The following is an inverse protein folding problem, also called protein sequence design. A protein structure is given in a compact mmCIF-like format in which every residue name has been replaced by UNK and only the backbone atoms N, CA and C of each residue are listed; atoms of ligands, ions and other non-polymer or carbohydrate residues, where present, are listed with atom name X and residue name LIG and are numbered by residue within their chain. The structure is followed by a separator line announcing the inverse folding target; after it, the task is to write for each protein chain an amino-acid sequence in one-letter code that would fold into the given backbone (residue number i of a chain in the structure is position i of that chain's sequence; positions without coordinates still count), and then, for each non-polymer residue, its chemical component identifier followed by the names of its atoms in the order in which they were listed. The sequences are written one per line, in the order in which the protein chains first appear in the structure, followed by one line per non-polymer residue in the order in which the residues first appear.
data_IF_004715818465
#
_entry.id   IF_004715818465
#
_cell.length_a   1.000
_cell.length_b   1.000
_cell.length_c   1.000
_cell.angle_alpha   90.00
_cell.angle_beta   90.00
_cell.angle_gamma   90.00
#
_symmetry.space_group_name_H-M   'P 1'
#
loop_
_entity.id
_entity.type
_entity.pdbx_description
1 polymer ?
#
# COMPACT_ATOMS: atom_id res chain seq x y z
N UNK A 1 16.38 -47.47 44.67
CA UNK A 1 17.45 -46.70 44.23
C UNK A 1 18.80 -45.80 44.66
N UNK A 2 18.32 -44.84 45.28
CA UNK A 2 18.89 -43.59 45.69
C UNK A 2 20.08 -44.59 47.15
N UNK A 3 19.59 -45.46 48.13
CA UNK A 3 20.33 -46.17 49.05
C UNK A 3 20.87 -47.43 48.48
N UNK A 4 20.37 -47.89 47.31
CA UNK A 4 21.03 -48.50 46.52
C UNK A 4 23.12 -47.82 45.74
N UNK A 5 22.13 -47.03 45.33
CA UNK A 5 23.40 -45.81 44.59
C UNK A 5 24.51 -45.67 46.24
N UNK A 6 23.81 -45.52 47.03
CA UNK A 6 25.01 -44.95 48.19
C UNK A 6 25.47 -46.21 48.45
N UNK A 7 25.14 -47.47 48.35
CA UNK A 7 25.65 -48.59 48.89
C UNK A 7 26.96 -49.53 47.50
N UNK A 8 26.78 -48.80 46.54
CA UNK A 8 27.82 -49.11 45.71
C UNK A 8 28.88 -48.21 45.56
N UNK A 9 28.16 -46.82 45.99
CA UNK A 9 29.64 -46.34 46.30
C UNK A 9 30.03 -46.16 47.55
N UNK A 10 29.87 -46.88 48.51
CA UNK A 10 30.30 -47.65 49.84
C UNK A 10 31.37 -48.72 49.42
N UNK A 11 30.67 -49.71 48.61
CA UNK A 11 31.35 -50.79 48.36
C UNK A 11 32.99 -50.36 47.15
N UNK A 12 32.77 -49.62 46.60
CA UNK A 12 33.90 -49.24 45.86
C UNK A 12 35.27 -48.23 46.77
N UNK A 13 34.56 -47.45 47.83
CA UNK A 13 35.97 -46.88 48.85
C UNK A 13 37.45 -47.77 48.80
N UNK A 14 36.94 -48.98 48.75
CA UNK A 14 37.80 -49.68 49.41
C UNK A 14 39.07 -49.80 48.08
N UNK A 15 38.78 -50.31 46.92
CA UNK A 15 39.34 -49.95 45.83
C UNK A 15 40.07 -48.80 45.50
N UNK A 16 38.94 -47.78 45.41
CA UNK A 16 39.46 -46.16 45.23
C UNK A 16 40.38 -45.64 46.08
N UNK A 17 40.55 -46.37 47.21
CA UNK A 17 41.81 -45.92 48.57
C UNK A 17 42.85 -46.31 48.46
N UNK A 18 43.08 -47.96 47.95
CA UNK A 18 44.37 -48.42 46.97
C UNK A 18 44.72 -47.53 46.02
N UNK A 19 44.13 -47.35 45.12
CA UNK A 19 44.36 -46.65 44.33
C UNK A 19 44.97 -45.39 44.28
N UNK A 20 44.78 -44.64 45.24
CA UNK A 20 45.01 -43.34 45.30
C UNK A 20 45.67 -43.55 46.17
N UNK A 21 46.49 -42.02 45.55
CA UNK A 21 48.20 -42.07 46.16
C UNK A 21 48.33 -40.60 46.81
N UNK A 22 47.14 -39.91 47.18
CA UNK A 22 47.23 -38.57 47.81
C UNK A 22 46.51 -39.03 48.85
N UNK A 23 47.44 -38.77 50.48
CA UNK A 23 46.09 -38.55 51.46
C UNK A 23 45.89 -38.36 51.73
N UNK A 24 45.22 -36.21 51.66
CA UNK A 24 43.97 -35.64 51.36
C UNK A 24 42.97 -36.12 50.44
N UNK A 25 43.54 -36.74 49.43
CA UNK A 25 41.84 -37.14 48.44
C UNK A 25 41.76 -38.49 49.00
N UNK A 26 42.25 -39.12 49.57
CA UNK A 26 41.63 -40.46 50.64
C UNK A 26 41.13 -40.45 51.15
N UNK A 27 40.94 -39.04 51.89
CA UNK A 27 40.45 -38.96 53.33
C UNK A 27 39.28 -38.39 52.35
N UNK A 28 39.05 -37.32 51.55
CA UNK A 28 37.48 -36.78 51.04
C UNK A 28 37.28 -38.40 50.19
N UNK A 29 37.67 -39.48 49.65
CA UNK A 29 36.89 -40.80 48.96
C UNK A 29 36.32 -41.26 50.44
N UNK A 30 36.94 -41.68 51.39
CA UNK A 30 36.63 -42.17 52.44
C UNK A 30 35.10 -41.19 53.37
N UNK A 31 35.27 -40.28 52.88
CA UNK A 31 34.02 -39.29 53.68
C UNK A 31 32.54 -39.71 52.57
N UNK A 32 33.48 -39.68 51.24
CA UNK A 32 31.92 -39.22 50.36
C UNK A 32 30.80 -39.72 50.67
N UNK A 33 30.72 -41.19 50.83
CA UNK A 33 29.60 -42.23 50.91
C UNK A 33 28.54 -41.84 51.52
N UNK A 34 29.03 -41.12 53.40
CA UNK A 34 28.54 -40.69 54.53
C UNK A 34 27.97 -39.38 53.77
N UNK A 35 28.69 -38.67 53.28
CA UNK A 35 28.28 -36.85 52.77
C UNK A 35 26.84 -37.31 51.65
N UNK A 36 27.32 -38.40 50.62
CA UNK A 36 26.24 -38.46 49.88
C UNK A 36 25.05 -39.17 50.46
N UNK A 37 24.69 -39.99 51.27
CA UNK A 37 23.96 -40.40 52.66
C UNK A 37 23.06 -39.47 52.89
N UNK A 38 23.58 -38.51 53.31
CA UNK A 38 23.26 -37.10 54.68
C UNK A 38 22.12 -36.30 53.56
N UNK A 39 22.58 -36.66 51.83
CA UNK A 39 21.84 -35.95 51.25
C UNK A 39 20.23 -36.01 51.38
N UNK A 40 20.55 -37.90 51.48
CA UNK A 40 19.12 -38.53 51.16
C UNK A 40 17.82 -37.89 52.05
N UNK A 41 17.70 -37.38 52.73
CA UNK A 41 16.57 -36.56 53.80
C UNK A 41 16.33 -35.28 52.78
N UNK A 42 16.91 -34.14 52.57
CA UNK A 42 16.44 -33.33 52.09
C UNK A 42 16.06 -33.08 50.43
N UNK A 43 16.80 -34.50 49.70
CA UNK A 43 16.53 -34.51 48.42
C UNK A 43 15.01 -35.49 48.96
N UNK A 44 14.39 -36.30 49.59
CA UNK A 44 13.14 -36.72 50.25
C UNK A 44 12.17 -35.53 50.14
N UNK A 45 12.32 -34.77 51.06
CA UNK A 45 12.03 -33.62 51.14
C UNK A 45 11.40 -32.27 50.10
N UNK A 46 12.45 -32.57 49.83
CA UNK A 46 12.78 -31.45 48.39
C UNK A 46 11.46 -31.66 47.04
N UNK A 47 11.36 -32.88 46.82
CA UNK A 47 10.78 -33.98 45.68
C UNK A 47 9.37 -33.97 46.12
N UNK A 48 9.46 -34.32 47.29
CA UNK A 48 7.76 -34.25 47.79
C UNK A 48 7.35 -32.84 48.35
N UNK A 49 8.06 -31.99 48.32
CA UNK A 49 7.38 -30.69 47.94
C UNK A 49 7.48 -30.20 47.01
N UNK A 50 7.59 -30.76 45.87
CA UNK A 50 7.23 -29.97 43.85
C UNK A 50 6.27 -31.11 44.15
N UNK A 51 5.94 -31.99 44.13
CA UNK A 51 4.87 -33.12 43.81
C UNK A 51 3.21 -32.97 44.58
N UNK A 52 3.51 -32.01 45.71
CA UNK A 52 2.73 -31.93 46.96
C UNK A 52 0.72 -31.25 45.99
N UNK A 53 0.31 -32.79 45.80
CA UNK A 53 -0.98 -32.27 44.85
C UNK A 53 -1.65 -31.81 45.49
N UNK A 54 -2.04 -30.60 46.91
CA UNK A 54 -2.91 -29.80 47.35
C UNK A 54 -2.35 -28.43 46.25
N UNK A 55 -0.99 -28.08 46.13
CA UNK A 55 -0.85 -26.73 45.68
C UNK A 55 -0.01 -26.83 44.10
N UNK A 56 -0.53 -27.72 43.38
CA UNK A 56 0.34 -27.89 41.63
C UNK A 56 -1.23 -28.41 40.40
N UNK A 57 -1.50 -26.74 40.32
CA UNK A 57 -2.55 -26.63 38.96
C UNK A 57 -1.71 -27.45 37.77
N UNK A 58 -0.64 -28.38 37.63
CA UNK A 58 -0.27 -29.01 36.69
C UNK A 58 0.46 -30.17 36.88
N UNK A 59 -0.26 -31.27 36.29
CA UNK A 59 0.31 -32.51 36.38
C UNK A 59 1.89 -32.63 36.18
N UNK A 60 2.16 -32.82 37.10
CA UNK A 60 3.72 -32.71 36.99
C UNK A 60 4.29 -34.15 37.14
N UNK A 61 5.09 -34.97 36.36
CA UNK A 61 5.31 -36.27 36.67
C UNK A 61 7.34 -36.22 36.66
N UNK A 62 7.58 -36.59 37.95
CA UNK A 62 8.67 -36.83 38.34
C UNK A 62 9.05 -38.02 37.14
N UNK A 63 10.52 -37.35 36.58
CA UNK A 63 11.05 -38.34 35.17
C UNK A 63 12.20 -39.38 36.18
N UNK A 64 13.26 -38.54 36.30
CA UNK A 64 13.80 -39.27 37.22
C UNK A 64 14.93 -38.07 38.47
N UNK A 65 15.82 -38.48 39.07
CA UNK A 65 16.81 -37.57 39.73
C UNK A 65 18.26 -37.88 39.22
N UNK A 66 19.24 -37.35 39.02
CA UNK A 66 20.13 -36.96 38.61
C UNK A 66 20.93 -36.33 39.29
N UNK A 67 22.74 -37.34 39.10
CA UNK A 67 23.59 -36.33 40.11
C UNK A 67 24.74 -36.01 38.63
N UNK A 68 25.06 -34.45 38.40
CA UNK A 68 25.98 -34.52 37.58
C UNK A 68 26.88 -33.10 38.24
N UNK A 69 28.51 -33.00 37.66
CA UNK A 69 28.95 -31.81 38.43
C UNK A 69 29.46 -31.27 36.83
N UNK A 70 29.21 -29.79 37.11
CA UNK A 70 29.78 -29.23 35.96
C UNK A 70 30.73 -27.95 36.20
N UNK A 71 30.24 -26.92 36.67
CA UNK A 71 31.56 -25.86 36.84
C UNK A 71 31.81 -25.94 38.48
N UNK A 72 32.95 -26.04 38.47
CA UNK A 72 33.40 -26.34 40.43
C UNK A 72 33.99 -25.05 40.91
N UNK A 73 32.58 -24.40 41.57
CA UNK A 73 33.12 -22.67 41.65
C UNK A 73 32.70 -22.75 43.34
N UNK A 74 33.76 -22.34 43.90
CA UNK A 74 33.63 -22.39 45.24
C UNK A 74 34.80 -23.01 46.55
N UNK A 75 34.85 -22.66 47.62
CA UNK A 75 35.38 -23.51 48.66
C UNK A 75 34.94 -24.54 49.02
N UNK A 76 35.09 -25.92 49.08
CA UNK A 76 34.30 -26.96 49.29
C UNK A 76 33.51 -27.24 50.91
N UNK A 77 32.40 -27.13 50.84
CA UNK A 77 32.10 -27.32 52.38
C UNK A 77 31.65 -28.67 52.82
N UNK A 78 32.93 -29.80 53.64
CA UNK A 78 33.31 -30.23 54.19
C UNK A 78 32.34 -30.77 55.47
N UNK A 79 31.38 -30.97 55.85
CA UNK A 79 30.48 -31.15 56.96
C UNK A 79 30.43 -31.62 57.91
N UNK A 80 31.23 -33.39 57.42
CA UNK A 80 31.82 -34.29 58.30
C UNK A 80 33.15 -34.13 58.67
N UNK A 81 34.39 -33.78 57.84
CA UNK A 81 35.76 -33.22 58.29
C UNK A 81 35.34 -31.62 59.27
N UNK A 82 34.21 -30.92 58.87
CA UNK A 82 34.20 -29.69 59.40
C UNK A 82 33.32 -29.71 60.98
N UNK A 83 32.86 -30.73 60.97
CA UNK A 83 32.52 -31.30 62.64
C UNK A 83 33.71 -32.25 63.10
N UNK A 84 34.09 -32.72 62.72
CA UNK A 84 35.67 -33.46 63.49
C UNK A 84 36.74 -32.10 63.61
N UNK A 85 36.69 -31.31 62.99
CA UNK A 85 37.89 -30.19 62.90
C UNK A 85 37.55 -29.04 63.68
N UNK A 86 36.05 -29.06 64.13
CA UNK A 86 35.95 -28.18 65.20
C UNK A 86 35.89 -28.70 66.55
N UNK A 87 35.94 -30.20 67.10
CA UNK A 87 36.39 -30.42 67.80
C UNK A 87 37.72 -30.86 68.41
N UNK A 88 38.75 -30.61 67.18
CA UNK A 88 40.30 -31.01 67.38
C UNK A 88 40.77 -29.64 66.90
N UNK A 89 40.38 -28.35 66.89
CA UNK A 89 40.56 -27.22 66.70
C UNK A 89 41.68 -26.87 65.65
N UNK A 90 41.66 -27.48 64.26
CA UNK A 90 42.45 -27.45 63.00
C UNK A 90 41.39 -26.75 62.29
N UNK A 91 41.94 -25.74 61.52
CA UNK A 91 41.32 -25.34 60.16
C UNK A 91 41.93 -25.99 59.01
N UNK A 92 41.66 -26.55 58.09
CA UNK A 92 41.45 -26.90 57.16
C UNK A 92 41.17 -25.80 55.73
N UNK A 93 42.28 -25.40 56.10
CA UNK A 93 41.67 -24.79 53.91
C UNK A 93 41.91 -25.57 52.94
N UNK A 94 41.22 -26.15 52.42
CA UNK A 94 41.30 -26.44 50.60
C UNK A 94 41.07 -25.80 49.81
N UNK A 95 42.34 -25.62 49.63
CA UNK A 95 42.04 -24.50 47.80
C UNK A 95 42.60 -25.55 46.64
N UNK A 96 41.38 -25.56 46.28
CA UNK A 96 41.39 -26.16 45.11
C UNK A 96 40.88 -24.75 43.93
N UNK A 97 41.96 -24.87 43.07
CA UNK A 97 41.76 -23.76 41.64
C UNK A 97 42.26 -25.04 40.49
N UNK A 98 40.17 -25.43 40.47
CA UNK A 98 40.81 -26.64 39.30
C UNK A 98 39.40 -26.07 37.96
N UNK A 99 40.28 -25.99 37.10
CA UNK A 99 39.73 -25.90 35.55
C UNK A 99 38.25 -26.81 35.70
N UNK A 100 37.24 -26.09 35.12
CA UNK A 100 35.58 -27.05 35.48
C UNK A 100 36.07 -28.05 34.64
N UNK A 101 36.19 -29.42 35.37
CA UNK A 101 35.67 -30.56 34.76
C UNK A 101 34.30 -30.80 35.13
N UNK A 102 33.96 -31.49 34.08
CA UNK A 102 32.38 -31.77 34.24
C UNK A 102 32.71 -33.24 34.47
N UNK A 103 31.44 -33.59 35.53
CA UNK A 103 31.35 -35.47 35.56
C UNK A 103 29.64 -35.57 35.24
N UNK A 104 29.36 -36.50 34.77
CA UNK A 104 28.16 -37.05 34.24
C UNK A 104 27.51 -36.43 33.63
N UNK A 105 27.55 -35.36 32.94
CA UNK A 105 26.93 -34.24 32.43
C UNK A 105 26.87 -34.80 30.70
N UNK A 106 27.58 -35.65 30.25
CA UNK A 106 27.37 -35.97 29.00
C UNK A 106 26.10 -36.97 28.77
N UNK A 107 25.98 -37.87 29.64
CA UNK A 107 25.04 -39.39 29.41
C UNK A 107 23.44 -38.40 29.82
N UNK A 108 24.19 -37.88 30.97
CA UNK A 108 22.59 -36.68 31.34
C UNK A 108 21.85 -36.25 30.12
N UNK A 109 23.18 -35.47 29.13
CA UNK A 109 22.45 -34.85 28.06
C UNK A 109 21.76 -35.77 26.95
N UNK A 110 22.75 -36.32 26.58
CA UNK A 110 22.67 -36.95 25.41
C UNK A 110 22.28 -38.72 25.10
N UNK A 111 21.82 -39.05 26.40
CA UNK A 111 20.87 -40.38 26.82
C UNK A 111 19.42 -39.97 27.39
N UNK A 112 19.08 -38.95 28.22
CA UNK A 112 18.38 -38.49 29.12
C UNK A 112 17.36 -37.37 28.34
N UNK A 113 18.25 -35.75 28.53
CA UNK A 113 17.46 -35.23 27.85
C UNK A 113 17.40 -34.72 26.62
N UNK A 114 18.58 -34.97 25.76
CA UNK A 114 17.93 -34.81 24.14
C UNK A 114 16.72 -35.60 23.58
N UNK A 115 17.39 -36.92 23.91
CA UNK A 115 16.22 -37.87 23.75
C UNK A 115 14.84 -38.09 24.10
N UNK A 116 14.40 -37.04 25.42
CA UNK A 116 13.42 -36.54 25.53
C UNK A 116 12.67 -35.27 25.18
N UNK A 117 13.19 -34.68 24.54
CA UNK A 117 13.13 -33.32 23.88
C UNK A 117 11.44 -33.59 23.29
N UNK A 118 11.19 -34.50 22.43
CA UNK A 118 10.27 -34.94 21.66
C UNK A 118 8.82 -34.71 22.65
N UNK A 119 9.10 -35.17 23.82
CA UNK A 119 7.64 -35.07 24.46
C UNK A 119 7.00 -33.51 25.39
N UNK A 120 7.50 -32.85 24.75
CA UNK A 120 6.72 -31.73 25.06
C UNK A 120 6.19 -31.61 23.59
N UNK A 121 4.71 -31.79 24.28
CA UNK A 121 3.43 -31.52 23.08
C UNK A 121 2.96 -30.72 23.20
N UNK A 122 3.46 -30.46 21.88
CA UNK A 122 2.47 -28.91 21.16
C UNK A 122 1.21 -29.56 21.13
N UNK A 123 0.41 -28.70 21.61
CA UNK A 123 -1.15 -28.74 21.66
C UNK A 123 -1.80 -28.59 20.24
N UNK A 124 -1.74 -29.93 19.50
CA UNK A 124 -2.37 -30.13 17.86
C UNK A 124 -3.44 -29.23 18.28
N UNK A 125 -4.84 -28.99 18.72
CA UNK A 125 -5.79 -28.02 18.32
C UNK A 125 -5.23 -26.87 18.63
N UNK A 126 -4.06 -26.12 19.17
CA UNK A 126 -3.66 -25.00 19.25
C UNK A 126 -2.97 -24.49 17.85
N UNK A 127 -2.23 -25.66 17.33
CA UNK A 127 -1.76 -25.84 16.17
C UNK A 127 -1.65 -25.78 14.60
N UNK A 128 -3.23 -26.57 14.82
CA UNK A 128 -4.39 -26.45 13.87
C UNK A 128 -5.05 -24.96 13.63
N UNK A 129 -5.58 -24.52 14.82
CA UNK A 129 -6.12 -23.51 15.17
C UNK A 129 -4.93 -22.18 14.53
N UNK A 130 -3.85 -21.67 14.81
CA UNK A 130 -2.94 -21.22 14.21
C UNK A 130 -2.85 -21.25 12.03
N UNK A 131 -2.37 -22.33 11.66
CA UNK A 131 -2.72 -23.25 10.53
C UNK A 131 -4.00 -22.55 10.09
N UNK A 132 -5.04 -22.65 10.51
CA UNK A 132 -6.29 -22.12 9.85
C UNK A 132 -6.54 -20.91 9.63
N UNK A 133 -5.81 -20.29 10.83
CA UNK A 133 -5.82 -18.68 10.76
C UNK A 133 -5.37 -18.05 10.04
N UNK A 134 -3.75 -18.72 10.00
CA UNK A 134 -2.65 -17.99 9.08
C UNK A 134 -3.34 -18.64 7.50
N UNK A 135 -4.10 -19.87 6.77
CA UNK A 135 -4.78 -20.12 5.92
C UNK A 135 -5.80 -19.09 4.93
N UNK A 136 -6.53 -18.57 6.57
CA UNK A 136 -7.71 -17.86 6.58
C UNK A 136 -6.94 -16.39 6.16
N UNK A 137 -6.08 -15.84 6.98
CA UNK A 137 -5.06 -14.54 6.64
C UNK A 137 -4.87 -14.63 5.01
N UNK A 138 -4.14 -15.81 4.28
CA UNK A 138 -3.48 -15.63 3.25
C UNK A 138 -4.69 -15.65 2.26
N UNK A 139 -6.09 -16.37 2.44
CA UNK A 139 -6.65 -16.05 1.19
C UNK A 139 -7.60 -14.76 1.65
N UNK A 140 -8.03 -14.50 2.28
CA UNK A 140 -7.98 -13.01 3.00
C UNK A 140 -7.70 -11.88 1.43
N UNK A 141 -5.88 -11.70 2.22
CA UNK A 141 -5.21 -11.47 1.18
C UNK A 141 -4.92 -11.34 -0.38
N UNK A 142 -5.03 -12.82 -0.84
CA UNK A 142 -5.20 -13.41 -2.23
C UNK A 142 -6.89 -12.61 -2.37
N UNK A 143 -7.83 -12.55 -1.69
CA UNK A 143 -9.32 -11.99 -2.07
C UNK A 143 -9.26 -11.02 -2.51
N UNK A 144 -8.64 -10.06 -1.46
CA UNK A 144 -8.44 -8.76 -1.61
C UNK A 144 -7.63 -8.40 -2.57
N UNK A 145 -6.76 -8.48 -2.89
CA UNK A 145 -5.33 -8.69 -4.49
C UNK A 145 -6.66 -8.62 -5.43
N UNK A 146 -6.83 -9.91 -5.49
CA UNK A 146 -7.78 -10.42 -6.87
C UNK A 146 -9.27 -8.87 -6.87
N UNK A 147 -9.95 -8.99 -5.86
CA UNK A 147 -10.67 -7.45 -6.13
C UNK A 147 -10.11 -6.38 -6.36
N UNK A 148 -8.80 -5.69 -6.12
CA UNK A 148 -7.86 -4.93 -5.81
C UNK A 148 -7.90 -4.82 -7.48
N UNK A 149 -7.28 -6.02 -8.19
CA UNK A 149 -7.18 -6.10 -9.56
C UNK A 149 -8.40 -6.20 -10.97
N UNK A 150 -9.29 -6.51 -9.98
CA UNK A 150 -10.56 -6.30 -10.65
C UNK A 150 -10.94 -5.31 -11.03
N UNK A 151 -10.85 -4.44 -9.72
CA UNK A 151 -11.50 -2.88 -9.94
C UNK A 151 -10.64 -2.08 -11.04
N UNK A 152 -8.82 -2.34 -10.91
CA UNK A 152 -8.63 -1.71 -11.32
C UNK A 152 -8.12 -2.00 -13.12
N UNK A 153 -8.98 -3.43 -13.02
CA UNK A 153 -9.39 -3.98 -14.39
C UNK A 153 -10.51 -3.28 -15.34
N UNK A 154 -11.32 -2.91 -14.32
CA UNK A 154 -12.45 -2.50 -14.70
C UNK A 154 -11.78 -0.62 -15.35
N UNK A 155 -10.99 0.00 -14.56
CA UNK A 155 -11.29 1.27 -14.92
C UNK A 155 -10.43 1.63 -16.28
N UNK A 156 -9.30 0.29 -16.19
CA UNK A 156 -8.42 0.19 -17.66
C UNK A 156 -9.10 0.04 -18.84
N UNK A 157 -10.18 -0.92 -18.53
CA UNK A 157 -11.27 -1.21 -19.60
C UNK A 157 -12.11 0.15 -20.25
N UNK A 158 -12.56 0.53 -18.92
CA UNK A 158 -13.50 2.30 -18.96
C UNK A 158 -12.75 3.01 -19.96
N UNK A 159 -11.27 3.27 -19.63
CA UNK A 159 -10.40 4.49 -19.71
C UNK A 159 -9.85 4.12 -21.32
N UNK A 160 -9.37 3.12 -21.82
CA UNK A 160 -9.49 2.26 -23.23
C UNK A 160 -10.54 2.34 -24.17
N UNK A 161 -11.51 2.10 -23.33
CA UNK A 161 -12.98 2.71 -24.43
C UNK A 161 -13.43 4.46 -24.39
N UNK A 162 -13.01 4.63 -23.41
CA UNK A 162 -12.91 6.42 -23.62
C UNK A 162 -11.81 7.12 -24.45
N UNK A 163 -10.88 6.43 -24.53
CA UNK A 163 -9.54 7.15 -25.50
C UNK A 163 -10.12 6.39 -26.91
N UNK A 164 -10.64 5.32 -26.99
CA UNK A 164 -10.72 4.83 -28.52
C UNK A 164 -11.65 5.54 -29.22
N UNK A 165 -13.21 5.72 -28.27
CA UNK A 165 -14.25 6.69 -29.13
C UNK A 165 -13.42 8.07 -29.07
N UNK A 166 -12.91 8.64 -28.56
CA UNK A 166 -12.29 10.02 -28.57
C UNK A 166 -11.80 9.62 -29.70
N UNK A 167 -10.65 8.99 -30.00
CA UNK A 167 -10.09 8.68 -31.29
C UNK A 167 -10.66 8.67 -32.47
N UNK A 168 -11.83 8.10 -32.53
CA UNK A 168 -12.58 7.68 -33.24
C UNK A 168 -13.59 8.83 -33.74
N UNK A 169 -13.91 9.84 -32.99
CA UNK A 169 -14.77 11.22 -33.34
C UNK A 169 -13.68 12.20 -33.91
N UNK A 170 -12.40 11.63 -33.58
CA UNK A 170 -11.24 12.82 -34.21
C UNK A 170 -11.11 12.50 -35.46
N UNK A 171 -10.80 11.30 -35.89
CA UNK A 171 -11.16 11.17 -36.92
C UNK A 171 -12.20 11.20 -38.03
N UNK A 172 -13.54 11.38 -37.63
CA UNK A 172 -14.33 11.76 -38.31
C UNK A 172 -14.52 13.20 -38.41
N UNK A 173 -13.95 13.64 -37.49
CA UNK A 173 -13.48 15.17 -37.29
C UNK A 173 -12.61 16.07 -38.40
N UNK A 174 -11.70 15.17 -38.77
CA UNK A 174 -10.66 15.53 -39.80
C UNK A 174 -11.20 14.86 -41.05
N UNK A 175 -12.15 14.04 -41.05
CA UNK A 175 -12.33 13.61 -42.27
C UNK A 175 -13.57 14.70 -43.08
N UNK A 176 -14.49 14.93 -41.46
CA UNK A 176 -15.56 16.54 -42.08
C UNK A 176 -14.65 17.71 -42.16
N UNK A 177 -13.70 18.11 -41.86
CA UNK A 177 -12.98 19.19 -41.90
C UNK A 177 -12.05 19.49 -42.69
N UNK A 178 -11.84 18.19 -43.56
CA UNK A 178 -10.73 17.94 -44.42
C UNK A 178 -10.52 19.45 -45.37
N UNK A 179 -11.50 19.60 -46.29
CA UNK A 179 -11.74 21.04 -46.36
C UNK A 179 -11.24 22.75 -45.91
N UNK A 180 -11.85 22.43 -44.24
CA UNK A 180 -11.16 23.60 -43.62
C UNK A 180 -9.75 23.57 -43.24
N UNK A 181 -9.50 22.02 -42.76
CA UNK A 181 -8.03 22.29 -42.27
C UNK A 181 -7.07 22.34 -43.37
N UNK A 182 -6.88 22.37 -44.48
CA UNK A 182 -6.75 22.27 -45.61
C UNK A 182 -6.38 24.10 -46.25
N UNK A 183 -7.34 24.59 -45.92
CA UNK A 183 -7.72 25.92 -46.63
C UNK A 183 -6.85 26.88 -45.12
N UNK A 184 -5.77 27.50 -46.23
CA UNK A 184 -4.46 28.59 -45.69
C UNK A 184 -5.64 30.21 -45.33
N UNK A 185 -6.59 30.65 -46.29
CA UNK A 185 -7.36 31.67 -46.12
C UNK A 185 -8.76 31.89 -45.71
N UNK A 186 -9.01 32.20 -44.99
CA UNK A 186 -10.43 32.25 -45.02
C UNK A 186 -11.03 33.54 -45.83
N UNK A 187 -11.65 33.33 -47.24
CA UNK A 187 -11.72 34.52 -48.24
C UNK A 187 -13.78 34.01 -48.04
N UNK A 188 -14.27 33.14 -47.38
CA UNK A 188 -15.68 33.27 -47.49
C UNK A 188 -16.22 33.04 -46.27
N UNK A 189 -17.77 34.06 -45.80
CA UNK A 189 -18.29 33.98 -44.78
C UNK A 189 -19.58 33.24 -44.12
N UNK A 190 -19.21 31.85 -45.28
CA UNK A 190 -20.42 31.16 -44.86
C UNK A 190 -20.03 30.21 -43.75
N UNK A 191 -20.80 30.15 -42.61
CA UNK A 191 -20.99 29.41 -41.41
C UNK A 191 -21.37 28.18 -41.00
N UNK A 192 -22.71 27.84 -42.54
CA UNK A 192 -22.95 26.83 -42.60
C UNK A 192 -22.46 25.46 -42.83
N UNK A 193 -20.91 25.52 -43.32
CA UNK A 193 -20.24 24.88 -43.64
C UNK A 193 -19.15 24.49 -42.25
N UNK A 194 -19.42 25.12 -41.43
CA UNK A 194 -18.24 24.76 -39.97
C UNK A 194 -19.48 24.51 -38.60
N UNK A 195 -20.38 24.62 -38.88
CA UNK A 195 -21.58 23.89 -37.87
C UNK A 195 -20.80 22.71 -37.66
N UNK A 196 -21.30 21.82 -39.09
CA UNK A 196 -20.91 20.15 -38.47
C UNK A 196 -20.06 20.29 -37.62
N UNK A 197 -18.36 20.37 -38.31
CA UNK A 197 -16.94 20.15 -37.75
C UNK A 197 -16.90 20.78 -36.24
N UNK A 198 -17.46 21.78 -35.65
CA UNK A 198 -17.54 22.48 -34.58
C UNK A 198 -17.84 22.08 -33.52
N UNK A 199 -20.02 21.25 -34.05
CA UNK A 199 -20.29 20.03 -33.15
C UNK A 199 -19.96 18.89 -33.05
N UNK A 200 -19.17 18.43 -33.48
CA UNK A 200 -18.03 17.07 -33.67
C UNK A 200 -17.25 17.65 -32.56
N UNK A 201 -16.18 18.99 -32.60
CA UNK A 201 -15.39 18.89 -31.24
C UNK A 201 -16.18 19.14 -30.07
N UNK A 202 -17.47 20.10 -29.78
CA UNK A 202 -17.76 20.62 -28.76
C UNK A 202 -18.92 19.07 -28.30
N UNK A 203 -18.86 18.12 -29.07
CA UNK A 203 -19.60 16.77 -28.08
C UNK A 203 -18.58 15.41 -28.41
N UNK A 204 -17.60 15.87 -28.28
CA UNK A 204 -16.25 14.78 -28.39
C UNK A 204 -16.89 14.43 -26.63
N UNK A 205 -15.75 13.00 -26.54
CA UNK A 205 -16.79 11.93 -25.81
C UNK A 205 -16.24 12.67 -23.86
N UNK A 206 -15.17 13.38 -24.20
CA UNK A 206 -14.74 14.16 -23.19
C UNK A 206 -14.07 15.71 -23.80
N UNK A 207 -15.67 16.06 -24.33
CA UNK A 207 -15.97 17.27 -24.95
C UNK A 207 -15.91 18.91 -24.25
N UNK A 208 -16.14 19.28 -24.42
CA UNK A 208 -16.57 21.12 -23.99
C UNK A 208 -18.34 20.84 -23.50
N UNK A 209 -19.04 19.89 -24.21
CA UNK A 209 -20.15 20.05 -23.82
C UNK A 209 -20.61 19.13 -22.40
N UNK A 210 -19.62 17.85 -22.18
CA UNK A 210 -19.64 16.86 -21.62
C UNK A 210 -18.50 17.04 -19.87
N UNK A 211 -17.82 17.94 -20.27
CA UNK A 211 -17.05 17.81 -19.67
C UNK A 211 -17.08 18.98 -18.17
N UNK A 212 -18.52 18.87 -17.85
CA UNK A 212 -18.93 19.33 -16.66
C UNK A 212 -19.70 18.17 -16.04
N UNK A 213 -19.88 16.94 -16.60
CA UNK A 213 -20.63 16.05 -16.11
C UNK A 213 -19.52 14.92 -15.35
N UNK A 214 -20.73 14.53 -14.28
CA UNK A 214 -19.79 13.60 -13.31
C UNK A 214 -18.96 12.49 -14.10
N UNK A 215 -17.74 12.07 -13.79
CA UNK A 215 -17.28 11.24 -14.61
C UNK A 215 -17.86 9.67 -13.97
N UNK A 216 -17.72 8.79 -14.72
CA UNK A 216 -18.17 7.43 -14.42
C UNK A 216 -17.39 6.72 -13.35
N UNK A 217 -17.83 6.25 -12.39
CA UNK A 217 -17.26 5.86 -11.31
C UNK A 217 -16.07 4.89 -11.49
N UNK A 218 -16.36 3.91 -12.65
CA UNK A 218 -15.31 2.71 -13.37
C UNK A 218 -14.08 3.40 -13.93
N UNK A 219 -13.99 4.79 -14.45
CA UNK A 219 -13.10 5.58 -14.82
C UNK A 219 -12.20 5.62 -13.95
N UNK A 220 -12.57 6.26 -12.25
CA UNK A 220 -12.21 6.91 -11.42
C UNK A 220 -11.10 6.49 -10.77
N UNK A 221 -10.91 5.02 -10.47
CA UNK A 221 -9.88 4.15 -9.66
C UNK A 221 -8.58 4.45 -9.89
N UNK A 222 -8.60 5.84 -9.83
CA UNK A 222 -6.68 6.32 -10.02
C UNK A 222 -6.17 6.10 -11.59
N UNK A 223 -6.80 5.82 -12.19
CA UNK A 223 -6.15 5.62 -13.81
C UNK A 223 -6.94 6.75 -14.85
N UNK A 224 -7.55 7.24 -14.46
CA UNK A 224 -8.81 8.03 -15.34
C UNK A 224 -7.77 9.12 -16.09
N UNK A 225 -8.40 9.28 -17.59
CA UNK A 225 -8.52 9.79 -18.66
C UNK A 225 -8.89 11.02 -19.14
N UNK A 226 -9.95 10.80 -18.39
CA UNK A 226 -11.29 11.98 -18.26
C UNK A 226 -10.60 13.59 -18.46
N UNK A 227 -9.87 13.88 -17.79
CA UNK A 227 -9.22 15.67 -17.58
C UNK A 227 -8.56 15.76 -18.25
N UNK A 228 -7.58 14.68 -18.91
CA UNK A 228 -6.62 14.81 -19.98
C UNK A 228 -7.12 15.05 -21.59
N UNK A 229 -7.80 13.75 -21.83
CA UNK A 229 -9.23 14.35 -22.72
C UNK A 229 -9.79 15.45 -23.36
N UNK A 230 -10.56 15.82 -21.89
CA UNK A 230 -11.18 17.09 -21.60
C UNK A 230 -10.22 18.41 -21.74
N UNK A 231 -9.23 18.43 -21.30
CA UNK A 231 -8.05 19.76 -21.79
C UNK A 231 -8.00 19.88 -23.15
N UNK A 232 -7.82 18.53 -23.55
CA UNK A 232 -6.70 18.53 -24.85
C UNK A 232 -8.05 18.99 -25.98
N UNK A 233 -9.53 18.13 -25.65
CA UNK A 233 -10.60 18.39 -26.54
C UNK A 233 -10.62 20.12 -26.24
N UNK A 234 -11.09 20.58 -24.95
CA UNK A 234 -10.96 21.73 -25.02
C UNK A 234 -10.64 22.90 -25.90
N UNK A 235 -9.01 22.37 -25.62
CA UNK A 235 -8.14 23.49 -26.57
C UNK A 235 -8.17 22.83 -27.93
N UNK A 236 -8.68 22.03 -28.59
CA UNK A 236 -8.64 21.38 -29.87
C UNK A 236 -9.89 22.23 -30.35
N UNK A 237 -11.06 22.62 -29.59
CA UNK A 237 -12.23 23.29 -30.09
C UNK A 237 -12.04 24.92 -30.47
N UNK A 238 -11.41 24.89 -29.41
CA UNK A 238 -10.69 26.45 -29.04
C UNK A 238 -10.09 27.14 -30.12
N UNK A 239 -9.31 26.05 -30.25
CA UNK A 239 -8.39 26.20 -31.88
C UNK A 239 -9.58 26.12 -33.11
N UNK A 240 -9.94 25.87 -33.11
CA UNK A 240 -11.16 25.43 -34.06
C UNK A 240 -12.20 26.53 -33.97
N UNK A 241 -12.59 26.76 -33.37
CA UNK A 241 -13.61 28.20 -33.13
C UNK A 241 -12.73 29.67 -33.56
N UNK A 242 -11.39 29.87 -32.86
CA UNK A 242 -10.69 30.86 -33.35
C UNK A 242 -10.41 30.90 -34.82
N UNK A 243 -9.80 29.63 -35.56
CA UNK A 243 -9.40 29.28 -36.53
C UNK A 243 -10.27 29.56 -37.83
N UNK A 244 -11.48 28.96 -37.40
CA UNK A 244 -12.34 29.10 -38.13
C UNK A 244 -13.80 29.53 -37.96
N UNK A 245 -14.12 29.77 -36.73
CA UNK A 245 -15.10 30.64 -36.92
C UNK A 245 -15.12 32.20 -36.72
N UNK A 246 -14.42 32.39 -35.83
CA UNK A 246 -13.76 33.80 -35.48
C UNK A 246 -13.15 34.55 -36.62
N UNK A 247 -12.58 34.11 -37.29
CA UNK A 247 -12.06 34.56 -38.74
C UNK A 247 -12.53 35.08 -39.10
N UNK A 248 -14.19 33.69 -40.03
CA UNK A 248 -15.56 34.44 -40.77
C UNK A 248 -16.29 35.64 -39.74
N UNK A 249 -15.97 35.66 -38.86
CA UNK A 249 -17.29 36.49 -38.28
C UNK A 249 -16.69 37.93 -38.38
N UNK A 250 -14.87 38.03 -38.25
CA UNK A 250 -14.60 39.34 -38.12
C UNK A 250 -14.26 39.52 -40.07
N UNK A 251 -14.41 38.93 -40.97
CA UNK A 251 -14.47 39.44 -41.84
C UNK A 251 -16.08 39.89 -42.59
N UNK A 252 -16.87 39.19 -41.70
CA UNK A 252 -18.38 39.59 -42.13
C UNK A 252 -18.21 40.64 -41.82
N UNK A 253 -17.73 41.16 -40.02
CA UNK A 253 -17.85 42.25 -39.61
C UNK A 253 -17.30 43.16 -40.65
N UNK A 254 -16.48 42.99 -41.20
CA UNK A 254 -15.10 43.97 -41.92
C UNK A 254 -16.57 44.35 -43.48
N UNK A 255 -17.26 43.64 -44.00
CA UNK A 255 -18.32 43.40 -44.89
C UNK A 255 -19.36 44.59 -44.48
N UNK A 256 -19.86 44.36 -43.40
CA UNK A 256 -20.53 45.10 -42.83
C UNK A 256 -20.09 47.08 -42.82
N UNK A 257 -18.89 46.54 -41.93
CA UNK A 257 -18.33 47.87 -42.04
C UNK A 257 -18.00 48.82 -43.13
N UNK A 258 -17.61 47.90 -44.30
CA UNK A 258 -17.62 48.68 -45.77
C UNK A 258 -18.80 49.21 -46.53
N UNK A 259 -19.82 48.10 -46.01
CA UNK A 259 -20.95 48.68 -46.94
C UNK A 259 -22.25 49.93 -46.06
N UNK A 260 -21.66 50.29 -44.97
CA UNK A 260 -21.82 51.57 -44.08
C UNK A 260 -21.18 52.35 -43.86
N UNK A 261 -19.90 52.68 -44.79
CA UNK A 261 -18.69 53.85 -44.40
C UNK A 261 -19.33 54.94 -44.80
N UNK A 262 -20.39 55.13 -45.69
CA UNK A 262 -20.75 56.34 -45.99
C UNK A 262 -21.88 57.14 -44.75
N UNK A 263 -22.21 55.73 -43.93
CA UNK A 263 -23.05 56.38 -42.65
C UNK A 263 -22.67 56.09 -41.40
N UNK A 264 -21.90 57.67 -40.87
CA UNK A 264 -20.59 57.22 -39.33
C UNK A 264 -21.79 56.82 -38.04
N UNK A 265 -23.13 57.23 -38.21
CA UNK A 265 -24.16 56.33 -37.41
C UNK A 265 -24.29 54.59 -37.41
N UNK A 266 -24.42 54.87 -38.23
CA UNK A 266 -24.50 53.15 -38.31
C UNK A 266 -23.11 52.28 -38.47
N UNK A 267 -22.23 53.05 -39.08
CA UNK A 267 -21.33 52.46 -38.94
C UNK A 267 -20.46 51.95 -37.46
N UNK A 268 -21.04 52.75 -36.16
CA UNK A 268 -20.63 52.64 -35.03
C UNK A 268 -20.63 51.14 -34.07
N UNK A 269 -21.45 50.23 -34.35
CA UNK A 269 -21.93 49.20 -33.59
C UNK A 269 -21.04 48.11 -34.31
N UNK A 270 -21.08 48.32 -35.92
CA UNK A 270 -20.07 47.03 -36.43
C UNK A 270 -18.80 47.07 -36.18
N UNK A 271 -18.34 48.36 -36.11
CA UNK A 271 -16.75 48.85 -35.93
C UNK A 271 -16.37 48.47 -33.94
N UNK A 272 -17.63 48.75 -33.52
CA UNK A 272 -17.61 48.37 -31.83
C UNK A 272 -17.41 46.67 -31.82
N UNK A 273 -18.56 46.28 -32.40
CA UNK A 273 -18.05 44.63 -32.75
C UNK A 273 -16.49 44.04 -33.05
N UNK A 274 -16.46 44.48 -34.44
CA UNK A 274 -15.20 44.45 -34.59
C UNK A 274 -14.15 43.90 -33.56
N UNK A 275 -14.11 45.41 -33.34
CA UNK A 275 -13.35 45.54 -32.43
C UNK A 275 -13.08 44.50 -30.80
N UNK A 276 -14.45 44.33 -30.63
CA UNK A 276 -14.20 43.49 -29.44
C UNK A 276 -13.96 41.72 -29.93
N UNK A 277 -14.65 41.55 -30.81
CA UNK A 277 -13.83 40.65 -31.22
C UNK A 277 -12.34 39.86 -31.60
N UNK A 278 -11.65 41.20 -32.41
CA UNK A 278 -10.88 41.04 -32.74
C UNK A 278 -9.69 41.67 -31.40
N UNK A 279 -10.04 41.54 -29.83
CA UNK A 279 -10.00 41.70 -28.79
C UNK A 279 -8.68 42.93 -28.75
N UNK A 280 -9.16 44.26 -29.22
CA UNK A 280 -9.00 45.19 -29.23
C UNK A 280 -9.45 46.29 -28.13
N UNK A 281 -10.74 45.87 -28.29
CA UNK A 281 -11.90 46.77 -27.14
C UNK A 281 -11.30 46.44 -25.48
N UNK A 282 -11.27 47.69 -24.83
CA UNK A 282 -11.09 47.93 -23.83
C UNK A 282 -11.57 46.92 -22.97
N UNK A 283 -13.11 46.85 -23.15
CA UNK A 283 -14.39 45.63 -22.42
C UNK A 283 -14.83 45.49 -23.18
N UNK A 284 -14.82 44.03 -22.98
CA UNK A 284 -15.56 43.21 -24.43
C UNK A 284 -17.07 42.81 -23.57
N UNK A 285 -18.52 42.94 -24.34
CA UNK A 285 -19.89 42.59 -24.16
C UNK A 285 -20.31 41.53 -24.73
N UNK A 286 -20.19 40.29 -23.78
CA UNK A 286 -21.03 39.45 -24.57
C UNK A 286 -21.81 39.15 -24.84
N UNK A 287 -22.99 39.76 -24.30
CA UNK A 287 -24.00 39.57 -24.99
C UNK A 287 -24.81 41.22 -26.00
N UNK A 288 -23.93 41.71 -25.83
CA UNK A 288 -23.77 42.48 -27.39
C UNK A 288 -22.96 41.95 -28.62
N UNK A 289 -21.93 41.67 -28.00
CA UNK A 289 -21.70 40.39 -29.56
C UNK A 289 -22.62 39.42 -30.15
N UNK A 290 -23.80 38.73 -28.93
CA UNK A 290 -24.56 37.93 -29.23
C UNK A 290 -25.81 38.33 -30.02
N UNK A 291 -26.14 39.38 -29.25
CA UNK A 291 -27.48 39.98 -29.99
C UNK A 291 -27.10 40.49 -31.26
N UNK A 292 -25.72 41.28 -31.36
CA UNK A 292 -25.71 41.79 -32.76
C UNK A 292 -25.78 40.68 -33.95
N UNK A 293 -24.64 39.88 -33.76
CA UNK A 293 -24.37 38.40 -34.30
C UNK A 293 -26.25 37.65 -34.66
N UNK A 294 -27.10 37.67 -33.91
CA UNK A 294 -28.04 37.32 -33.71
C UNK A 294 -28.78 37.45 -34.80
N UNK A 295 -29.04 38.90 -34.55
CA UNK A 295 -29.78 40.26 -35.08
C UNK A 295 -29.47 39.69 -37.37
N UNK A 296 -27.76 40.05 -36.92
CA UNK A 296 -27.18 39.92 -38.42
C UNK A 296 -27.86 38.66 -39.53
N UNK A 297 -27.57 37.49 -38.46
CA UNK A 297 -27.67 36.05 -38.71
C UNK A 297 -29.24 35.79 -39.59
N UNK A 298 -30.18 36.47 -38.43
CA UNK A 298 -31.91 36.43 -38.87
C UNK A 298 -32.55 37.41 -39.81
N UNK A 299 -31.68 38.48 -39.67
CA UNK A 299 -32.64 39.43 -40.96
C UNK A 299 -31.12 39.74 -42.31
N UNK A 300 -30.48 39.25 -42.15
CA UNK A 300 -28.82 39.38 -43.66
C UNK A 300 -28.60 37.71 -44.34
N UNK A 301 -28.28 37.25 -43.03
CA UNK A 301 -27.54 35.70 -43.54
C UNK A 301 -28.47 34.97 -43.92
N UNK A 302 -29.29 34.47 -42.67
CA UNK A 302 -29.94 33.56 -42.74
C UNK A 302 -31.51 33.25 -42.32
N UNK A 303 -32.24 33.89 -43.02
CA UNK A 303 -33.30 34.66 -43.45
C UNK A 303 -34.99 33.25 -43.30
N UNK A 304 -35.33 33.27 -42.89
CA UNK A 304 -36.91 32.16 -42.44
C UNK A 304 -36.50 31.10 -41.34
N UNK A 305 -37.65 30.72 -41.39
CA UNK A 305 -37.98 29.75 -40.11
C UNK A 305 -36.92 28.40 -40.29
N UNK A 306 -37.08 27.73 -41.41
CA UNK A 306 -35.92 26.82 -42.31
C UNK A 306 -34.66 26.54 -41.54
N UNK A 307 -34.04 27.97 -41.05
CA UNK A 307 -32.79 28.30 -40.73
C UNK A 307 -32.39 28.62 -39.43
N UNK A 308 -33.74 28.52 -38.39
CA UNK A 308 -34.18 28.69 -37.31
C UNK A 308 -32.40 27.74 -36.03
N UNK A 309 -32.81 26.78 -36.49
CA UNK A 309 -31.86 25.41 -35.71
C UNK A 309 -30.58 25.88 -35.76
N UNK A 310 -30.27 25.94 -37.47
CA UNK A 310 -28.55 26.51 -37.73
C UNK A 310 -28.37 27.79 -37.04
N UNK A 311 -28.96 28.74 -36.87
CA UNK A 311 -28.78 29.87 -36.08
C UNK A 311 -28.61 29.58 -34.48
N UNK A 312 -29.13 28.46 -34.18
CA UNK A 312 -29.22 28.30 -32.53
C UNK A 312 -27.86 27.62 -32.83
N UNK A 313 -27.63 26.89 -33.78
CA UNK A 313 -25.95 26.20 -33.30
C UNK A 313 -25.41 26.96 -33.27
N UNK A 314 -25.30 28.35 -34.36
CA UNK A 314 -23.66 29.29 -34.76
C UNK A 314 -24.09 29.97 -33.35
N UNK A 315 -25.17 30.22 -32.47
CA UNK A 315 -25.00 30.93 -31.12
C UNK A 315 -24.60 30.32 -30.04
N UNK A 316 -24.88 28.85 -30.08
CA UNK A 316 -23.91 27.98 -29.75
C UNK A 316 -22.79 27.80 -29.34
N UNK A 317 -21.99 27.93 -30.64
CA UNK A 317 -21.04 28.03 -30.93
C UNK A 317 -19.92 29.66 -30.39
N UNK A 318 -21.03 30.56 -30.91
CA UNK A 318 -20.38 31.79 -29.89
C UNK A 318 -20.41 32.38 -28.93
N UNK A 319 -21.18 31.47 -28.24
CA UNK A 319 -21.44 31.91 -26.57
C UNK A 319 -20.00 30.70 -25.94
N UNK A 320 -19.39 29.95 -26.43
CA UNK A 320 -18.72 28.85 -26.34
C UNK A 320 -17.07 29.41 -26.61
N UNK A 321 -17.30 30.24 -27.59
CA UNK A 321 -15.78 31.02 -28.01
C UNK A 321 -15.54 32.39 -27.21
N UNK A 322 -16.61 33.11 -27.00
CA UNK A 322 -16.33 34.20 -25.41
C UNK A 322 -16.32 33.51 -24.29
N UNK A 323 -16.95 32.38 -24.38
CA UNK A 323 -16.61 31.83 -22.71
C UNK A 323 -14.97 31.02 -22.30
N UNK A 324 -14.72 30.39 -23.46
CA UNK A 324 -13.71 29.72 -23.99
C UNK A 324 -12.22 31.13 -23.69
N UNK A 325 -12.44 32.06 -24.23
CA UNK A 325 -11.85 33.53 -24.05
C UNK A 325 -11.47 34.05 -22.57
N UNK A 326 -12.26 33.79 -22.03
CA UNK A 326 -12.76 33.96 -20.83
C UNK A 326 -11.48 33.32 -19.81
N UNK A 327 -11.57 32.36 -20.22
CA UNK A 327 -10.79 31.11 -19.32
C UNK A 327 -9.24 30.79 -19.27
N UNK A 328 -8.74 31.87 -19.98
CA UNK A 328 -7.18 31.98 -20.87
C UNK A 328 -6.55 33.35 -21.20
#
# INVERSE_FOLDING_TARGET
EFDGLAKRLAEEVVDRLQEEADPVARIAIFGFPAQFGALRNRITHFIASLFDTSRSHVNVSLRGLYFSSGTQEGTPFDQVLGSIGRSFGTTSQAHLSGTGKSFFLHDLLTKVIFPESGWVSFDRAAERRTRLARLGGLAAIALAALAALGVLGLSFFANKSLIASTRQAMAQYRDSADSLLKSTTVTDVDLENVIGPLDQLRNLPAGFENGDQANPIEESFGLSQHERLLSASRTAYRQALERTFRSRLLVQAERTIQAKMADPIALYEPLKIYLMLGGKAPKVDDELIVSWMRQDWEENRYPGESNSEGRAQLEKHLRAMLALDDAY
#
